data_IF_485220334244
#
_entry.id   IF_485220334244
#
_cell.length_a   1.000
_cell.length_b   1.000
_cell.length_c   1.000
_cell.angle_alpha   90.00
_cell.angle_beta   90.00
_cell.angle_gamma   90.00
#
_symmetry.space_group_name_H-M   'P 1'
#
loop_
_entity.id
_entity.type
_entity.pdbx_description
1 polymer ?
#
# COMPACT_ATOMS: atom_id res chain seq x y z
N UNK A 1 10.15 17.79 -26.87
CA UNK A 1 9.02 17.15 -26.04
C UNK A 1 9.38 15.65 -26.58
N UNK A 2 9.29 15.28 -24.66
CA UNK A 2 9.79 13.62 -24.37
C UNK A 2 8.65 13.11 -25.20
N UNK A 3 8.47 11.90 -25.48
CA UNK A 3 7.84 11.15 -26.35
C UNK A 3 6.58 10.90 -25.27
N UNK A 4 5.49 10.37 -24.86
CA UNK A 4 4.83 9.82 -24.20
C UNK A 4 5.26 8.21 -23.57
N UNK A 5 5.08 7.57 -22.82
CA UNK A 5 5.68 6.70 -21.85
C UNK A 5 5.15 5.37 -23.27
N UNK A 6 4.36 5.52 -23.67
CA UNK A 6 3.30 4.29 -24.34
C UNK A 6 3.79 4.28 -25.80
N UNK A 7 4.99 5.13 -26.26
CA UNK A 7 5.23 5.67 -27.61
C UNK A 7 6.64 4.66 -27.72
N UNK A 8 7.14 4.67 -26.19
CA UNK A 8 8.40 4.10 -26.67
C UNK A 8 8.32 2.76 -26.84
N UNK A 9 9.42 2.07 -27.87
CA UNK A 9 9.50 0.98 -28.40
C UNK A 9 9.56 -0.25 -27.27
N UNK A 10 9.02 -1.43 -27.44
CA UNK A 10 10.00 -2.46 -26.05
C UNK A 10 11.29 -2.66 -26.46
N UNK A 11 11.94 -2.76 -25.89
CA UNK A 11 13.59 -2.72 -25.68
C UNK A 11 14.56 -3.84 -24.57
N UNK A 12 13.78 -5.23 -24.82
CA UNK A 12 14.40 -6.04 -23.56
C UNK A 12 15.66 -5.77 -22.97
N UNK A 13 16.51 -5.70 -24.04
CA UNK A 13 18.22 -5.14 -23.47
C UNK A 13 18.01 -3.79 -22.90
N UNK A 14 17.12 -2.64 -22.57
CA UNK A 14 17.09 -1.92 -21.49
C UNK A 14 17.63 -1.74 -20.35
N UNK A 15 18.21 -0.93 -19.79
CA UNK A 15 18.51 -1.22 -17.99
C UNK A 15 17.13 -1.61 -17.37
N UNK A 16 16.04 -0.58 -17.85
CA UNK A 16 14.67 -1.02 -17.07
C UNK A 16 14.02 -2.31 -17.08
N UNK A 17 14.44 -2.91 -18.32
CA UNK A 17 13.70 -4.30 -18.67
C UNK A 17 14.60 -5.14 -17.79
N UNK A 18 16.03 -5.36 -18.06
CA UNK A 18 16.78 -6.40 -17.42
C UNK A 18 16.80 -6.10 -15.48
N UNK A 19 16.65 -4.87 -15.29
CA UNK A 19 16.22 -4.31 -13.61
C UNK A 19 14.80 -5.03 -13.57
N UNK A 20 13.96 -5.34 -14.27
CA UNK A 20 12.59 -6.24 -13.73
C UNK A 20 12.50 -7.69 -14.04
N UNK A 21 13.79 -8.36 -15.06
CA UNK A 21 14.00 -9.81 -15.22
C UNK A 21 13.78 -10.57 -14.69
N UNK A 22 13.07 -11.54 -14.36
CA UNK A 22 12.63 -12.14 -13.07
C UNK A 22 11.78 -11.76 -11.53
N UNK A 23 11.22 -10.98 -11.78
CA UNK A 23 10.54 -10.47 -10.96
C UNK A 23 11.52 -9.25 -9.91
N UNK A 24 11.32 -8.56 -8.61
CA UNK A 24 12.23 -7.67 -7.92
C UNK A 24 11.82 -8.66 -6.37
N UNK A 25 11.30 -9.35 -6.37
CA UNK A 25 10.64 -9.79 -4.65
C UNK A 25 11.34 -11.73 -5.25
N UNK A 26 11.61 -11.89 -3.97
CA UNK A 26 11.89 -13.20 -3.81
C UNK A 26 11.19 -13.47 -2.37
N UNK A 27 10.85 -14.83 -1.89
CA UNK A 27 10.29 -15.84 -0.61
C UNK A 27 11.75 -16.52 -0.57
N UNK A 28 12.32 -16.43 0.77
CA UNK A 28 13.17 -17.09 1.71
C UNK A 28 12.66 -17.55 2.67
N UNK A 29 13.14 -18.91 2.99
CA UNK A 29 13.11 -19.46 4.38
C UNK A 29 14.31 -18.43 5.62
N UNK A 30 13.65 -18.03 6.83
CA UNK A 30 14.16 -17.26 7.81
C UNK A 30 14.69 -18.36 8.57
N UNK A 31 14.40 -19.37 8.59
CA UNK A 31 15.14 -20.92 9.80
C UNK A 31 15.55 -21.85 8.66
N UNK A 32 16.68 -22.32 9.05
CA UNK A 32 17.27 -23.18 8.23
C UNK A 32 16.74 -24.98 8.31
N UNK A 33 16.85 -25.12 7.31
CA UNK A 33 16.10 -26.93 7.10
C UNK A 33 17.29 -27.24 6.63
N UNK A 34 18.08 -28.20 7.68
CA UNK A 34 19.77 -28.75 7.42
C UNK A 34 19.33 -30.67 7.47
N UNK A 35 18.46 -30.89 8.25
CA UNK A 35 18.27 -32.29 8.40
C UNK A 35 16.76 -32.57 9.37
N UNK A 36 16.66 -33.81 9.18
CA UNK A 36 15.36 -34.42 9.91
C UNK A 36 14.91 -33.82 11.11
N UNK A 37 15.80 -32.99 12.24
CA UNK A 37 15.33 -32.68 13.45
C UNK A 37 14.60 -31.15 12.81
N UNK A 38 15.36 -30.52 12.66
CA UNK A 38 15.06 -29.07 12.00
C UNK A 38 13.22 -29.56 11.11
N UNK A 39 13.20 -30.39 10.67
CA UNK A 39 11.85 -30.64 9.97
C UNK A 39 11.20 -31.03 10.80
N UNK A 40 11.56 -31.99 11.81
CA UNK A 40 10.25 -32.20 12.92
C UNK A 40 9.91 -31.62 13.77
N UNK A 41 11.36 -29.98 13.84
CA UNK A 41 10.82 -28.50 14.48
C UNK A 41 9.51 -27.86 13.91
N UNK A 42 10.26 -27.45 12.91
CA UNK A 42 9.51 -26.46 11.89
C UNK A 42 8.21 -26.98 10.85
N UNK A 43 7.73 -28.29 10.81
CA UNK A 43 6.80 -28.72 10.03
C UNK A 43 6.86 -29.60 10.81
N UNK A 44 6.17 -31.42 10.48
CA UNK A 44 5.28 -32.53 11.18
C UNK A 44 6.58 -33.27 12.10
N UNK A 45 5.87 -33.28 13.78
CA UNK A 45 4.89 -33.02 14.36
C UNK A 45 5.02 -32.10 15.04
N UNK A 46 5.95 -31.22 14.74
CA UNK A 46 6.57 -29.67 16.08
C UNK A 46 5.29 -28.83 15.72
N UNK A 47 4.44 -28.47 14.24
CA UNK A 47 4.25 -27.49 13.96
C UNK A 47 3.09 -27.53 14.92
N UNK A 48 2.43 -28.57 15.00
CA UNK A 48 1.04 -28.75 15.78
C UNK A 48 1.20 -27.95 17.18
N UNK A 49 2.22 -28.11 17.44
CA UNK A 49 2.14 -27.41 18.91
C UNK A 49 1.65 -26.05 18.81
N UNK A 50 2.23 -25.16 18.06
CA UNK A 50 2.13 -23.62 17.84
C UNK A 50 0.67 -23.44 17.18
N UNK A 51 0.22 -24.65 16.20
CA UNK A 51 -0.94 -24.22 15.65
C UNK A 51 -2.25 -24.94 16.73
N UNK A 52 -2.14 -25.20 17.06
CA UNK A 52 -3.03 -25.33 18.92
C UNK A 52 -3.02 -24.38 19.53
N UNK A 53 -2.00 -23.65 19.93
CA UNK A 53 -1.56 -22.46 20.55
C UNK A 53 -2.47 -21.43 20.24
N UNK A 54 -2.08 -20.98 18.76
CA UNK A 54 -2.98 -20.27 18.03
C UNK A 54 -4.40 -20.04 17.71
N UNK A 55 -4.47 -21.28 17.77
CA UNK A 55 -5.74 -21.91 17.68
C UNK A 55 -6.87 -21.38 19.17
N UNK A 56 -6.34 -21.81 19.96
CA UNK A 56 -6.70 -21.40 21.48
C UNK A 56 -6.65 -20.02 21.61
N UNK A 57 -5.81 -19.31 20.99
CA UNK A 57 -5.13 -17.64 21.43
C UNK A 57 -4.51 -17.05 20.01
N UNK A 58 -5.85 -16.73 19.09
CA UNK A 58 -5.29 -16.14 17.94
C UNK A 58 -4.32 -14.88 17.96
N UNK A 59 -3.94 -13.92 19.16
CA UNK A 59 -3.18 -13.16 18.77
C UNK A 59 -1.72 -13.66 19.12
N UNK A 60 -1.30 -14.38 19.32
CA UNK A 60 -0.09 -15.44 19.04
C UNK A 60 -0.06 -15.43 17.84
N UNK A 61 -1.01 -15.32 16.65
CA UNK A 61 -0.37 -15.40 15.21
C UNK A 61 0.43 -14.45 14.78
N UNK A 62 0.60 -13.08 15.63
CA UNK A 62 1.85 -12.33 15.29
C UNK A 62 2.59 -12.65 15.68
N UNK A 63 2.93 -13.17 17.27
CA UNK A 63 4.61 -13.62 17.15
C UNK A 63 5.00 -14.96 16.75
N UNK A 64 4.12 -16.26 16.53
CA UNK A 64 4.63 -17.02 15.57
C UNK A 64 4.39 -17.45 14.23
N UNK A 65 3.93 -16.35 13.35
CA UNK A 65 4.22 -16.24 11.98
C UNK A 65 4.84 -15.16 11.21
N UNK A 66 4.41 -14.74 10.10
CA UNK A 66 4.99 -13.57 9.49
C UNK A 66 4.24 -12.72 9.25
N UNK A 67 3.14 -12.87 9.59
CA UNK A 67 1.63 -12.01 9.81
C UNK A 67 1.81 -10.74 10.22
N UNK A 68 2.56 -10.74 11.57
CA UNK A 68 2.71 -9.57 12.08
C UNK A 68 3.71 -8.10 11.50
N UNK A 69 4.97 -8.84 10.15
CA UNK A 69 5.85 -7.88 9.71
C UNK A 69 5.33 -8.18 7.86
N UNK A 70 3.99 -8.80 7.65
CA UNK A 70 3.95 -8.93 5.99
C UNK A 70 2.70 -7.84 5.81
N UNK A 71 2.41 -7.19 5.09
CA UNK A 71 1.75 -5.96 4.23
C UNK A 71 1.81 -6.66 2.78
N UNK A 72 -0.91 -6.93 2.55
CA UNK A 72 -0.68 -6.66 1.52
C UNK A 72 -0.51 -5.14 0.54
N UNK A 73 -0.14 -5.82 -0.78
CA UNK A 73 -0.08 -4.11 -1.75
C UNK A 73 -0.96 -4.98 -2.75
N UNK A 74 -2.58 -4.02 -2.34
CA UNK A 74 -3.09 -4.85 -3.50
C UNK A 74 -3.54 -3.70 -4.60
N UNK A 75 -4.08 -3.75 -5.66
CA UNK A 75 -4.51 -3.33 -6.48
C UNK A 75 -4.91 -3.77 -7.44
N UNK A 76 -6.07 -3.33 -7.96
CA UNK A 76 -6.74 -3.64 -9.61
C UNK A 76 -6.12 -3.09 -11.08
N UNK A 77 -5.40 -2.15 -10.83
CA UNK A 77 -4.61 -1.66 -11.88
C UNK A 77 -5.64 -0.72 -12.45
N UNK A 78 -6.62 0.15 -11.84
CA UNK A 78 -7.68 0.78 -12.61
C UNK A 78 -7.30 2.32 -12.63
N UNK A 79 -5.88 2.50 -11.63
CA UNK A 79 -5.55 3.84 -11.65
C UNK A 79 -4.32 3.95 -11.93
N UNK A 80 -3.33 3.69 -12.34
CA UNK A 80 -1.60 3.43 -12.74
C UNK A 80 -1.22 4.81 -12.67
N UNK A 81 -0.59 5.71 -11.81
CA UNK A 81 -0.20 7.03 -12.20
C UNK A 81 0.57 7.12 -13.14
N UNK A 82 0.19 8.26 -14.06
CA UNK A 82 0.67 8.33 -15.53
C UNK A 82 0.43 7.16 -16.56
N UNK A 83 0.05 6.64 -16.22
CA UNK A 83 -0.73 5.36 -17.14
C UNK A 83 -2.28 5.05 -17.05
N UNK A 84 -2.95 5.54 -16.30
CA UNK A 84 -4.40 5.31 -15.98
C UNK A 84 -4.65 3.66 -16.06
N UNK A 85 -6.11 3.32 -16.75
CA UNK A 85 -6.28 2.08 -16.42
C UNK A 85 -5.78 1.06 -17.44
N UNK A 86 -4.61 0.65 -16.27
CA UNK A 86 -3.53 -1.11 -17.63
C UNK A 86 -4.14 -2.23 -17.21
N UNK A 87 -5.03 -2.29 -16.27
CA UNK A 87 -5.46 -3.67 -15.80
C UNK A 87 -4.25 -3.94 -14.22
N UNK A 88 -4.94 -5.28 -13.91
CA UNK A 88 -4.25 -5.93 -12.76
C UNK A 88 -2.22 -6.59 -13.38
N UNK A 89 -2.30 -7.34 -14.41
CA UNK A 89 -0.99 -7.79 -14.69
C UNK A 89 -0.39 -6.29 -15.12
N UNK A 90 -0.79 -5.05 -15.61
CA UNK A 90 0.18 -4.09 -15.93
C UNK A 90 0.50 -3.61 -14.61
N UNK A 91 -0.34 -3.26 -13.32
CA UNK A 91 0.15 -3.00 -12.54
C UNK A 91 1.06 -3.86 -11.58
N UNK A 92 1.27 -5.31 -11.94
CA UNK A 92 2.23 -5.62 -11.54
C UNK A 92 3.55 -5.33 -11.05
N UNK A 93 4.45 -4.48 -11.49
CA UNK A 93 5.96 -4.39 -11.55
C UNK A 93 5.84 -2.79 -10.74
N UNK A 94 4.51 -2.33 -10.87
CA UNK A 94 4.54 -0.65 -9.62
C UNK A 94 4.16 -1.58 -8.23
N UNK A 95 3.41 -2.52 -7.95
CA UNK A 95 3.03 -3.01 -7.56
C UNK A 95 4.02 -3.76 -6.44
N UNK A 96 5.14 -4.48 -7.08
CA UNK A 96 6.58 -4.77 -6.61
C UNK A 96 7.65 -4.28 -6.60
N UNK A 97 7.38 -2.68 -7.29
CA UNK A 97 8.25 -1.67 -6.56
C UNK A 97 8.11 -1.30 -5.11
N UNK A 98 6.47 -1.07 -5.06
CA UNK A 98 6.10 -0.78 -3.98
C UNK A 98 6.91 -1.54 -2.70
N UNK A 99 6.44 -2.83 -2.62
CA UNK A 99 7.04 -4.06 -2.31
C UNK A 99 8.63 -3.79 -1.77
N UNK A 100 9.35 -3.29 -2.45
CA UNK A 100 10.83 -2.66 -1.91
C UNK A 100 10.90 -1.67 -1.76
N UNK A 101 10.00 -0.63 -1.54
CA UNK A 101 10.13 0.37 -0.84
C UNK A 101 10.10 0.08 0.36
N UNK A 102 8.75 -0.51 1.14
CA UNK A 102 8.52 -1.18 2.17
C UNK A 102 9.65 -1.94 2.84
N UNK A 103 10.07 -3.00 2.40
CA UNK A 103 11.09 -3.32 2.59
C UNK A 103 12.58 -2.46 3.17
N UNK A 104 12.50 -2.05 2.06
CA UNK A 104 14.01 -0.96 2.11
C UNK A 104 13.61 0.31 3.08
N UNK A 105 13.20 0.86 3.66
CA UNK A 105 12.67 2.04 3.86
C UNK A 105 11.41 2.15 5.41
N UNK A 106 10.97 0.96 5.65
CA UNK A 106 10.00 0.29 6.70
C UNK A 106 10.75 -1.01 6.88
N UNK A 107 11.62 -1.86 6.82
CA UNK A 107 11.86 -2.86 7.32
C UNK A 107 10.95 -3.74 6.96
N UNK A 108 9.81 -3.58 6.34
CA UNK A 108 8.60 -4.34 6.62
C UNK A 108 8.52 -5.62 5.17
N UNK A 109 8.05 -6.90 5.00
CA UNK A 109 7.77 -7.46 4.34
C UNK A 109 6.57 -7.09 3.45
N UNK A 110 6.39 -7.15 2.06
CA UNK A 110 5.19 -6.98 1.34
C UNK A 110 4.99 -8.16 0.28
N UNK A 111 4.03 -8.45 0.14
CA UNK A 111 3.40 -9.32 -0.89
C UNK A 111 2.52 -8.45 -1.96
N UNK A 112 2.99 -8.36 -2.73
CA UNK A 112 1.82 -7.48 -3.81
C UNK A 112 1.15 -8.28 -4.43
N UNK A 113 -0.40 -8.31 -4.76
CA UNK A 113 -1.37 -8.74 -4.87
C UNK A 113 -2.34 -8.11 -5.88
N UNK A 114 -2.39 -8.26 -7.41
CA UNK A 114 -3.57 -8.02 -8.31
C UNK A 114 -4.47 -8.67 -8.70
N UNK A 115 -5.75 -7.85 -8.57
CA UNK A 115 -7.24 -8.55 -8.39
C UNK A 115 -7.35 -8.23 -9.92
N UNK A 116 -8.24 -9.02 -10.19
CA UNK A 116 -9.35 -8.57 -11.55
C UNK A 116 -10.18 -7.33 -10.94
N UNK A 117 -10.53 -6.28 -11.61
CA UNK A 117 -11.44 -5.45 -11.05
C UNK A 117 -12.81 -5.79 -11.34
N UNK A 118 -13.91 -5.53 -10.14
CA UNK A 118 -14.97 -5.66 -10.10
C UNK A 118 -15.96 -4.97 -9.33
N UNK A 119 -17.10 -5.01 -8.80
CA UNK A 119 -17.55 -4.12 -7.52
C UNK A 119 -17.00 -3.92 -6.35
N UNK A 120 -17.16 -3.18 -6.12
CA UNK A 120 -16.79 -2.44 -4.49
C UNK A 120 -16.66 -3.61 -3.72
N UNK A 121 -17.79 -4.33 -3.47
CA UNK A 121 -18.47 -5.01 -2.68
C UNK A 121 -17.50 -6.68 -2.83
N UNK A 122 -17.43 -6.48 -4.14
CA UNK A 122 -16.27 -8.11 -4.87
C UNK A 122 -15.21 -7.70 -4.14
N UNK A 123 -14.31 -5.92 -4.64
CA UNK A 123 -13.13 -6.68 -3.90
C UNK A 123 -12.72 -6.29 -2.46
N UNK A 124 -13.75 -5.67 -1.67
CA UNK A 124 -13.93 -5.78 0.13
C UNK A 124 -13.93 -7.49 0.28
N UNK A 125 -14.55 -7.89 -0.04
CA UNK A 125 -15.26 -9.11 0.15
C UNK A 125 -14.24 -9.76 -0.01
N UNK A 126 -13.13 -9.85 -1.38
CA UNK A 126 -11.78 -10.90 -1.76
C UNK A 126 -10.92 -10.58 -0.70
N UNK A 127 -10.81 -9.17 -0.57
CA UNK A 127 -9.55 -8.54 0.11
C UNK A 127 -10.21 -9.06 1.61
N UNK A 128 -10.81 -8.78 2.49
CA UNK A 128 -11.27 -8.73 3.76
C UNK A 128 -11.05 -10.75 4.10
N UNK A 129 -11.46 -11.63 2.99
CA UNK A 129 -11.33 -12.84 3.30
C UNK A 129 -9.28 -13.17 3.00
N UNK A 130 -8.62 -12.33 2.75
CA UNK A 130 -7.05 -12.52 2.47
C UNK A 130 -5.95 -11.72 4.21
N UNK A 131 -7.30 -11.22 4.51
CA UNK A 131 -6.69 -10.40 5.48
C UNK A 131 -6.36 -11.40 6.58
N UNK A 132 -6.81 -12.38 7.13
CA UNK A 132 -5.97 -13.29 8.03
C UNK A 132 -4.48 -13.43 8.07
N UNK A 133 -3.95 -13.58 6.38
CA UNK A 133 -2.18 -13.89 6.42
C UNK A 133 -1.86 -12.45 6.31
N UNK A 134 -1.96 -11.42 6.97
CA UNK A 134 -1.41 -10.30 6.66
C UNK A 134 -1.63 -9.15 8.13
N UNK A 135 -0.62 -8.38 8.47
CA UNK A 135 -0.36 -7.65 9.70
C UNK A 135 -1.29 -6.17 9.17
N UNK A 136 -1.26 -5.46 7.63
CA UNK A 136 -1.91 -4.64 7.11
C UNK A 136 -1.78 -4.96 5.61
N UNK A 137 -2.90 -3.51 5.25
CA UNK A 137 -3.07 -3.68 3.66
C UNK A 137 -2.72 -2.44 3.21
N UNK A 138 -2.14 -2.22 2.61
CA UNK A 138 -1.78 -1.29 1.38
C UNK A 138 -2.46 -1.55 0.02
N UNK A 139 -3.63 -0.17 0.15
CA UNK A 139 -4.73 -0.06 -1.52
C UNK A 139 -3.65 0.57 -2.10
N UNK A 140 -3.53 0.48 -3.50
CA UNK A 140 -2.63 0.69 -4.43
C UNK A 140 -3.13 1.34 -5.85
N UNK A 141 -3.29 2.28 -6.37
CA UNK A 141 -3.87 2.31 -8.04
C UNK A 141 -5.25 2.10 -8.57
N UNK A 142 -5.85 2.23 -7.53
CA UNK A 142 -7.56 2.21 -7.45
C UNK A 142 -7.85 3.10 -7.84
N UNK A 143 -8.97 3.02 -8.84
CA UNK A 143 -9.61 4.37 -9.38
C UNK A 143 -10.43 5.17 -8.48
N UNK A 144 -10.38 6.25 -8.30
CA UNK A 144 -11.25 7.03 -7.36
C UNK A 144 -13.19 7.27 -8.23
N UNK A 145 -14.09 7.34 -7.66
CA UNK A 145 -14.09 7.54 -6.18
C UNK A 145 -14.08 5.90 -5.15
N UNK A 146 -14.41 5.18 -6.08
CA UNK A 146 -14.80 3.42 -5.68
C UNK A 146 -13.61 3.08 -4.73
N UNK A 147 -12.31 3.83 -4.86
CA UNK A 147 -10.99 3.37 -3.81
C UNK A 147 -11.01 4.21 -2.57
N UNK A 148 -12.07 4.99 -1.90
CA UNK A 148 -12.47 5.71 -0.65
C UNK A 148 -13.55 5.10 0.06
N UNK A 149 -14.33 3.95 -0.98
CA UNK A 149 -15.64 3.15 -0.44
C UNK A 149 -15.20 2.32 0.32
N UNK A 150 -14.07 1.37 -0.92
CA UNK A 150 -13.50 -0.33 -0.35
C UNK A 150 -12.40 0.13 0.55
N UNK A 151 -11.63 1.73 0.64
CA UNK A 151 -11.07 1.93 2.25
C UNK A 151 -11.89 2.02 3.56
N UNK A 152 -12.95 2.79 3.26
CA UNK A 152 -13.40 2.66 4.32
C UNK A 152 -14.25 1.46 4.86
N UNK A 153 -14.91 0.97 4.02
CA UNK A 153 -16.07 -0.58 4.21
C UNK A 153 -14.91 -1.51 4.75
N UNK A 154 -13.07 -1.62 4.35
CA UNK A 154 -11.89 -2.14 4.55
C UNK A 154 -11.71 -2.18 6.29
N UNK A 155 -11.79 -0.79 6.46
CA UNK A 155 -11.52 0.17 7.99
C UNK A 155 -12.36 -0.61 8.88
N UNK A 156 -13.81 -0.24 8.49
CA UNK A 156 -14.64 -0.52 9.56
C UNK A 156 -15.04 -2.47 9.75
N UNK A 157 -14.66 -3.29 9.04
CA UNK A 157 -14.69 -4.49 8.93
C UNK A 157 -13.10 -5.76 9.10
N UNK A 158 -12.17 -4.89 9.33
CA UNK A 158 -11.15 -5.65 9.62
C UNK A 158 -10.16 -5.30 11.06
N UNK A 159 -9.98 -5.50 11.50
CA UNK A 159 -8.66 -5.19 13.06
C UNK A 159 -7.56 -4.67 12.76
N UNK A 160 -7.07 -5.35 11.52
CA UNK A 160 -5.69 -4.88 10.89
C UNK A 160 -5.62 -3.23 10.40
N UNK A 161 -4.13 -2.63 9.86
CA UNK A 161 -4.16 -1.10 9.64
C UNK A 161 -4.58 -1.48 8.04
N UNK A 162 -5.87 -0.31 7.36
CA UNK A 162 -6.06 -0.59 6.00
C UNK A 162 -5.55 1.07 5.53
N UNK A 163 -4.83 1.50 4.95
CA UNK A 163 -4.03 2.25 4.25
C UNK A 163 -4.38 2.34 2.40
N UNK A 164 -5.06 3.37 2.01
CA UNK A 164 -4.67 3.85 0.79
C UNK A 164 -3.17 4.78 0.56
N UNK A 165 -2.46 4.96 -0.18
CA UNK A 165 -1.18 5.40 -0.35
C UNK A 165 -1.56 7.01 -1.40
N UNK A 166 -2.11 6.29 -2.52
CA UNK A 166 -2.55 7.53 -2.95
C UNK A 166 -3.11 8.55 -3.09
N UNK A 167 -3.74 8.25 -1.80
CA UNK A 167 -4.90 9.31 -1.42
C UNK A 167 -4.12 10.01 0.46
N UNK A 168 -3.67 9.00 1.08
CA UNK A 168 -3.38 9.69 2.17
C UNK A 168 -2.00 9.96 2.68
N UNK A 169 -0.65 9.22 1.97
CA UNK A 169 0.37 9.14 1.75
C UNK A 169 0.80 10.10 0.95
N UNK A 170 -0.07 10.35 0.08
CA UNK A 170 0.22 12.08 -0.67
C UNK A 170 -0.43 13.15 -0.34
N UNK A 171 -1.37 13.23 0.14
CA UNK A 171 -1.62 14.10 1.76
C UNK A 171 -1.20 14.76 2.19
N UNK A 172 -0.50 13.25 3.53
CA UNK A 172 0.40 13.72 4.17
C UNK A 172 2.36 14.27 3.90
N UNK A 173 2.53 14.06 2.79
CA UNK A 173 3.50 14.44 2.39
C UNK A 173 3.15 15.68 1.62
N UNK A 174 1.88 16.49 1.15
CA UNK A 174 1.95 17.34 0.84
C UNK A 174 2.00 18.34 1.72
N UNK A 175 1.11 18.29 2.98
CA UNK A 175 0.62 18.93 3.99
C UNK A 175 2.28 18.99 4.80
N UNK A 176 2.71 18.30 5.23
CA UNK A 176 4.40 18.22 5.62
C UNK A 176 5.23 19.36 4.68
N UNK A 177 4.88 18.93 3.64
CA UNK A 177 5.93 20.31 2.68
C UNK A 177 5.64 21.68 2.65
N UNK A 178 3.73 21.60 2.81
CA UNK A 178 2.91 23.18 2.94
C UNK A 178 3.45 23.90 4.07
N UNK A 179 3.71 22.75 5.85
CA UNK A 179 4.12 23.09 6.69
C UNK A 179 5.49 24.31 7.03
N UNK A 180 6.46 22.97 6.47
CA UNK A 180 7.69 23.22 6.35
C UNK A 180 8.30 24.12 5.66
N UNK A 181 7.32 24.56 4.00
CA UNK A 181 7.24 25.95 4.12
C UNK A 181 7.09 27.30 4.29
N UNK A 182 6.43 27.21 4.91
CA UNK A 182 5.25 27.92 5.48
C UNK A 182 6.37 28.75 6.92
N UNK A 183 6.86 28.02 7.48
CA UNK A 183 7.92 27.71 8.60
C UNK A 183 9.25 28.51 8.02
N UNK A 184 9.69 28.16 7.00
CA UNK A 184 10.75 28.68 6.15
C UNK A 184 10.32 30.35 5.96
N UNK A 185 9.55 30.28 5.36
CA UNK A 185 9.05 31.77 4.97
C UNK A 185 8.38 33.03 5.92
N UNK A 186 8.47 32.31 7.21
CA UNK A 186 7.72 32.91 8.31
C UNK A 186 6.10 33.43 8.07
N UNK A 187 5.08 32.41 7.41
CA UNK A 187 3.73 32.61 7.18
C UNK A 187 2.93 32.17 7.63
N UNK A 188 2.01 32.20 8.47
CA UNK A 188 0.57 31.74 8.46
C UNK A 188 0.09 30.41 7.43
N UNK A 189 0.32 29.15 7.67
CA UNK A 189 -0.09 28.48 7.32
C UNK A 189 -2.07 28.43 6.74
N UNK A 190 -3.14 29.16 7.08
CA UNK A 190 -4.21 29.13 7.18
C UNK A 190 -4.63 30.42 6.03
N UNK A 191 -3.31 30.90 5.85
CA UNK A 191 -3.52 31.82 4.54
C UNK A 191 -2.73 32.22 3.77
N UNK A 192 -2.61 31.13 3.54
CA UNK A 192 -1.97 30.11 2.05
C UNK A 192 -3.13 29.78 1.77
N UNK A 193 -2.70 30.06 -0.08
CA UNK A 193 -3.69 29.45 -1.05
C UNK A 193 -3.10 28.49 -1.93
N UNK A 194 -3.35 27.33 -1.81
CA UNK A 194 -3.02 26.51 -2.22
C UNK A 194 -4.18 25.64 -3.71
N UNK A 195 -3.05 25.62 -4.99
CA UNK A 195 -3.43 25.40 -6.03
C UNK A 195 -3.03 24.03 -6.26
N UNK A 196 -4.34 22.83 -6.38
CA UNK A 196 -3.42 21.38 -6.73
C UNK A 196 -4.37 20.80 -8.51
N UNK A 197 -2.71 20.31 -9.33
CA UNK A 197 -3.20 19.81 -10.54
C UNK A 197 -2.91 18.74 -10.60
N UNK A 198 -3.54 17.76 -10.92
CA UNK A 198 -3.10 16.08 -11.08
C UNK A 198 -4.55 15.60 -11.69
N UNK A 199 -4.67 14.53 -11.93
CA UNK A 199 -5.69 13.50 -12.37
C UNK A 199 -6.24 12.83 -11.19
N UNK A 200 -5.70 12.63 -10.67
CA UNK A 200 -6.68 11.91 -8.92
C UNK A 200 -6.60 13.12 -8.32
N UNK A 201 -6.87 14.45 -8.41
CA UNK A 201 -7.20 15.36 -7.41
C UNK A 201 -8.45 16.32 -7.77
N UNK A 202 -8.75 16.09 -8.97
CA UNK A 202 -9.63 16.52 -9.92
C UNK A 202 -11.50 17.74 -9.44
N UNK A 203 -11.08 17.47 -7.95
CA UNK A 203 -12.36 18.32 -7.20
C UNK A 203 -11.39 19.53 -6.43
N UNK A 204 -10.20 19.51 -6.80
CA UNK A 204 -9.67 21.25 -6.33
C UNK A 204 -9.91 22.24 -7.04
N UNK A 205 -11.02 22.73 -6.43
CA UNK A 205 -11.17 24.08 -6.43
C UNK A 205 -9.62 24.96 -5.84
N UNK A 206 -9.64 25.79 -5.75
CA UNK A 206 -8.64 26.87 -5.13
C UNK A 206 -9.46 26.93 -3.77
N UNK A 207 -8.74 26.45 -2.98
CA UNK A 207 -9.62 26.93 -1.88
C UNK A 207 -8.83 26.98 -0.48
N UNK A 208 -9.07 28.16 0.38
CA UNK A 208 -8.25 28.54 1.70
C UNK A 208 -8.02 27.50 2.43
N UNK A 209 -6.82 27.06 2.72
CA UNK A 209 -6.50 26.13 3.93
C UNK A 209 -7.73 26.36 5.21
N UNK A 210 -8.35 26.88 5.62
CA UNK A 210 -9.58 26.75 6.04
C UNK A 210 -11.06 26.55 6.09
N UNK A 211 -10.81 26.14 4.64
CA UNK A 211 -12.57 25.50 3.96
C UNK A 211 -11.98 24.06 3.22
N UNK A 212 -11.07 23.39 3.76
CA UNK A 212 -10.54 22.17 3.10
C UNK A 212 -11.29 21.33 3.44
N UNK A 213 -11.41 20.07 2.12
CA UNK A 213 -11.81 19.47 1.53
C UNK A 213 -11.44 18.34 2.87
N UNK A 214 -13.00 17.49 2.78
CA UNK A 214 -12.34 16.01 4.38
C UNK A 214 -11.24 15.51 4.13
N UNK A 215 -10.60 15.21 2.48
CA UNK A 215 -9.64 14.89 2.65
C UNK A 215 -8.32 15.45 3.31
N UNK A 216 -8.42 16.55 3.31
CA UNK A 216 -7.38 17.98 3.79
C UNK A 216 -7.23 17.88 5.28
N UNK A 217 -8.63 17.77 6.06
CA UNK A 217 -8.86 17.62 7.51
C UNK A 217 -8.35 16.49 7.93
N UNK A 218 -8.58 15.56 7.48
CA UNK A 218 -8.51 13.76 7.94
C UNK A 218 -6.80 14.00 7.85
N UNK A 219 -6.07 14.37 7.00
CA UNK A 219 -4.66 14.61 7.37
C UNK A 219 -4.30 15.33 8.54
N UNK A 220 -4.58 16.53 8.56
CA UNK A 220 -4.88 17.53 10.29
C UNK A 220 -5.29 16.79 11.18
N UNK A 221 -6.16 16.10 11.19
CA UNK A 221 -6.47 15.30 12.46
C UNK A 221 -5.25 14.12 12.59
N UNK A 222 -4.85 13.37 11.86
CA UNK A 222 -3.66 12.57 12.13
C UNK A 222 -2.28 13.37 12.63
N UNK A 223 -2.05 14.29 12.20
CA UNK A 223 -1.08 15.03 12.70
C UNK A 223 -1.46 15.77 13.88
N UNK A 224 -2.90 15.86 14.50
CA UNK A 224 -2.85 16.46 15.98
C UNK A 224 -2.79 14.96 16.81
N UNK A 225 -3.37 14.00 16.18
CA UNK A 225 -3.11 13.05 17.69
C UNK A 225 -1.98 12.93 17.26
N UNK A 226 -0.62 13.14 16.41
CA UNK A 226 0.99 11.95 16.87
C UNK A 226 1.67 13.37 17.58
N UNK A 227 1.03 13.85 18.23
CA UNK A 227 1.86 15.02 19.39
C UNK A 227 1.27 14.49 20.51
#
# INVERSE_FOLDING_TARGET
>A
MSAAPHDRPFDPESAVFRAHEGGKLGVHATQPLRDRADLALLYTPGVAEVSLAIAADPSLSTTYTAKANTVAVISDGTAVLGLGDIGPLGAMPVMEGKAVLFKHFGGVDSIPIVLESGSVEDLVETIARMAPSFGGINLEDISAPRCFEIEEQLKERLDIPVFHDDQHGTAIVVLAGLINGCRVLDRALPEQRVVVAGQHLIRAGAHRLGEVDPFVSEALVLLREAR
#
